data_IF_671572454504
#
_entry.id   IF_671572454504
#
_cell.length_a   1.000
_cell.length_b   1.000
_cell.length_c   1.000
_cell.angle_alpha   90.00
_cell.angle_beta   90.00
_cell.angle_gamma   90.00
#
_symmetry.space_group_name_H-M   'P 1'
#
loop_
_entity.id
_entity.type
_entity.pdbx_description
1 polymer ?
#
# COMPACT_ATOMS: atom_id res chain seq x y z
N UNK A 1 22.29 -15.99 -8.49
CA UNK A 1 21.90 -14.65 -8.36
C UNK A 1 21.66 -13.80 -7.29
N UNK A 2 22.02 -12.46 -7.47
CA UNK A 2 21.28 -11.73 -6.43
C UNK A 2 19.86 -11.36 -6.70
N UNK A 3 19.34 -11.06 -5.97
CA UNK A 3 17.39 -11.12 -5.23
C UNK A 3 17.86 -9.77 -5.72
N UNK A 4 16.91 -9.33 -6.86
CA UNK A 4 16.75 -7.77 -7.00
C UNK A 4 15.76 -7.36 -6.33
N UNK A 5 14.74 -7.81 -5.97
CA UNK A 5 13.54 -7.45 -5.21
C UNK A 5 12.93 -8.54 -4.56
N UNK A 6 13.07 -8.58 -3.35
CA UNK A 6 12.40 -9.12 -2.13
C UNK A 6 11.06 -8.99 -1.66
N UNK A 7 10.17 -9.51 -1.89
CA UNK A 7 8.54 -9.57 -1.43
C UNK A 7 8.41 -10.30 -0.49
N UNK A 8 7.38 -10.05 0.45
CA UNK A 8 7.03 -10.60 1.39
C UNK A 8 5.33 -9.94 1.80
N UNK A 9 4.32 -10.91 1.60
CA UNK A 9 2.98 -10.89 1.60
C UNK A 9 2.17 -11.93 2.71
N UNK A 10 1.60 -11.38 3.26
CA UNK A 10 0.59 -11.71 4.75
C UNK A 10 -0.67 -11.55 3.86
N UNK A 11 -1.35 -13.26 3.61
CA UNK A 11 -2.87 -12.93 3.35
C UNK A 11 -3.58 -13.41 4.22
N UNK A 12 -4.92 -13.07 4.63
CA UNK A 12 -6.30 -13.94 5.55
C UNK A 12 -6.74 -14.35 4.87
N UNK A 13 -7.87 -15.23 5.14
CA UNK A 13 -8.81 -15.83 4.49
C UNK A 13 -9.96 -15.85 4.94
N UNK A 14 -11.02 -15.01 4.28
CA UNK A 14 -12.21 -14.25 4.52
C UNK A 14 -13.73 -14.84 4.34
N UNK A 15 -14.27 -15.29 5.25
CA UNK A 15 -15.29 -15.94 4.92
C UNK A 15 -16.32 -14.49 4.20
N UNK A 16 -16.69 -15.19 2.91
CA UNK A 16 -17.84 -14.25 1.67
C UNK A 16 -18.90 -13.70 2.86
N UNK A 17 -19.55 -14.58 3.01
CA UNK A 17 -21.10 -13.86 3.60
C UNK A 17 -20.91 -13.10 5.03
N UNK A 18 -20.35 -13.46 6.29
CA UNK A 18 -20.04 -12.79 7.49
C UNK A 18 -19.13 -11.60 6.98
N UNK A 19 -17.86 -11.80 6.30
CA UNK A 19 -16.82 -10.79 5.99
C UNK A 19 -15.92 -10.98 7.69
N UNK A 20 -15.51 -12.20 8.22
CA UNK A 20 -14.93 -12.79 9.26
C UNK A 20 -13.79 -13.09 8.94
N UNK A 21 -12.80 -12.78 9.38
CA UNK A 21 -11.09 -13.63 9.25
C UNK A 21 -11.24 -15.22 9.32
N UNK A 22 -10.94 -16.26 8.34
CA UNK A 22 -11.05 -17.62 8.82
C UNK A 22 -10.19 -18.06 9.19
N UNK A 23 -9.47 -18.98 9.87
CA UNK A 23 -8.45 -19.53 10.07
C UNK A 23 -7.97 -20.38 8.36
N UNK A 24 -7.17 -20.83 8.17
CA UNK A 24 -6.73 -21.52 6.44
C UNK A 24 -6.89 -22.57 6.79
N UNK A 25 -7.59 -23.76 6.30
CA UNK A 25 -7.60 -25.18 5.97
C UNK A 25 -6.11 -25.91 5.79
N UNK A 26 -5.76 -26.52 6.61
CA UNK A 26 -4.23 -27.12 6.09
C UNK A 26 -4.24 -27.65 4.73
N UNK A 27 -5.27 -28.23 4.27
CA UNK A 27 -5.71 -28.87 2.66
C UNK A 27 -5.61 -27.58 2.00
N UNK A 28 -5.89 -26.26 2.07
CA UNK A 28 -6.02 -25.42 1.49
C UNK A 28 -4.62 -24.91 0.93
N UNK A 29 -4.02 -25.01 1.76
CA UNK A 29 -2.13 -24.57 1.86
C UNK A 29 -0.95 -25.33 1.32
N UNK A 30 -1.47 -27.21 1.47
CA UNK A 30 -0.83 -28.03 1.35
C UNK A 30 -0.22 -28.09 0.16
N UNK A 31 -0.57 -27.48 -1.08
CA UNK A 31 0.08 -27.47 -2.79
C UNK A 31 1.10 -26.41 -2.60
N UNK A 32 0.59 -25.58 -1.69
CA UNK A 32 1.99 -24.42 -1.88
C UNK A 32 3.10 -24.60 -0.82
N UNK A 33 3.04 -25.72 -0.17
CA UNK A 33 4.22 -25.89 0.45
C UNK A 33 4.46 -24.85 1.16
N UNK A 34 3.98 -24.57 2.25
CA UNK A 34 4.04 -23.32 3.54
C UNK A 34 4.27 -23.96 4.37
N UNK A 35 5.46 -23.37 4.73
CA UNK A 35 6.18 -23.61 5.94
C UNK A 35 5.35 -22.92 7.13
N UNK A 36 4.65 -23.55 8.07
CA UNK A 36 3.95 -23.16 9.21
C UNK A 36 4.72 -22.96 10.31
N UNK A 37 5.83 -23.26 10.63
CA UNK A 37 6.84 -23.11 11.85
C UNK A 37 7.95 -21.53 11.66
N UNK A 38 7.67 -20.91 10.55
CA UNK A 38 7.78 -19.73 10.27
C UNK A 38 6.88 -18.50 10.74
N UNK A 39 7.54 -17.85 12.07
CA UNK A 39 6.32 -17.12 12.52
C UNK A 39 6.30 -15.35 11.42
N UNK A 40 4.85 -15.08 11.83
CA UNK A 40 4.81 -13.84 10.61
C UNK A 40 5.40 -13.13 10.93
N UNK A 41 6.16 -12.53 10.11
CA UNK A 41 6.71 -11.08 10.43
C UNK A 41 5.96 -9.92 10.46
N UNK A 42 6.05 -9.05 11.48
CA UNK A 42 4.87 -8.24 11.96
C UNK A 42 5.42 -6.85 11.56
N UNK A 43 4.42 -6.58 10.82
CA UNK A 43 4.94 -4.72 9.94
C UNK A 43 5.30 -3.75 11.03
N UNK A 44 5.71 -3.00 10.43
CA UNK A 44 5.86 -1.56 11.47
C UNK A 44 4.33 -1.08 12.34
N UNK A 45 4.90 -0.32 13.15
CA UNK A 45 3.80 0.55 13.66
C UNK A 45 3.61 1.65 12.95
N UNK A 46 2.28 1.99 12.67
CA UNK A 46 2.05 3.06 11.76
C UNK A 46 1.45 4.18 12.88
N UNK A 47 2.42 4.84 13.34
CA UNK A 47 1.86 6.06 14.06
C UNK A 47 0.66 7.24 14.01
N UNK A 48 -0.68 7.60 14.38
CA UNK A 48 -1.09 8.77 13.78
C UNK A 48 -0.34 10.06 13.66
N UNK A 49 -0.52 10.68 12.26
CA UNK A 49 0.11 11.48 11.60
C UNK A 49 -0.41 12.91 12.39
N UNK A 50 0.71 13.47 12.68
CA UNK A 50 -0.17 14.54 13.04
C UNK A 50 -0.39 16.47 12.30
N UNK A 51 0.64 16.16 11.33
CA UNK A 51 0.46 17.64 10.61
C UNK A 51 0.87 16.85 9.53
N UNK A 52 0.22 15.95 8.78
CA UNK A 52 0.35 15.78 7.23
C UNK A 52 -0.03 16.37 6.32
N UNK A 53 0.64 16.22 4.88
CA UNK A 53 0.64 16.97 3.81
C UNK A 53 -0.79 15.86 3.12
N UNK A 54 -1.87 16.63 2.43
CA UNK A 54 -3.16 16.19 2.02
C UNK A 54 -3.37 16.23 0.52
N UNK A 55 -3.84 14.97 -0.39
CA UNK A 55 -4.72 15.06 -1.11
C UNK A 55 -6.00 14.33 -1.69
N UNK A 56 -6.47 14.67 -2.03
CA UNK A 56 -8.17 14.05 -2.50
C UNK A 56 -7.84 13.38 -4.16
N UNK A 57 -8.42 12.20 -4.13
CA UNK A 57 -8.11 11.55 -4.99
C UNK A 57 -9.99 11.03 -5.26
N UNK A 58 -10.40 11.26 -6.29
CA UNK A 58 -11.87 10.45 -7.09
C UNK A 58 -11.61 8.59 -7.25
N UNK A 59 -12.32 8.13 -7.08
CA UNK A 59 -12.45 6.52 -7.34
C UNK A 59 -12.56 6.59 -9.18
N UNK A 60 -11.92 6.29 -9.41
CA UNK A 60 -12.13 5.89 -11.43
C UNK A 60 -12.85 4.30 -11.62
N UNK A 61 -13.53 4.16 -12.73
CA UNK A 61 -13.79 3.31 -12.78
C UNK A 61 -12.91 2.10 -13.44
N UNK A 62 -11.50 2.68 -13.76
CA UNK A 62 -10.47 1.67 -14.04
C UNK A 62 -9.84 1.11 -12.83
N UNK A 63 -10.14 1.77 -11.59
CA UNK A 63 -9.02 1.69 -10.38
C UNK A 63 -10.00 0.50 -9.32
N UNK A 64 -11.05 -0.03 -10.05
CA UNK A 64 -11.86 -1.54 -9.71
C UNK A 64 -11.39 -2.48 -10.22
N UNK A 65 -11.19 -3.66 -9.77
CA UNK A 65 -11.49 -5.02 -9.61
C UNK A 65 -13.23 -5.49 -10.07
N UNK A 66 -12.62 -6.85 -10.39
CA UNK A 66 -14.25 -7.06 -10.93
C UNK A 66 -15.64 -7.49 -10.20
N UNK A 67 -15.36 -7.00 -8.56
CA UNK A 67 -16.24 -7.07 -7.23
C UNK A 67 -16.50 -5.78 -7.44
N UNK A 68 -16.20 -4.97 -8.04
CA UNK A 68 -16.41 -3.93 -7.16
C UNK A 68 -15.71 -2.88 -6.45
N UNK A 69 -14.35 -3.30 -5.95
CA UNK A 69 -13.70 -2.79 -5.18
C UNK A 69 -12.53 -1.98 -6.15
N UNK A 70 -12.06 -1.48 -4.97
CA UNK A 70 -10.41 -0.61 -5.66
C UNK A 70 -9.52 -1.40 -5.51
N UNK A 71 -9.25 -1.68 -6.93
CA UNK A 71 -7.37 -2.92 -6.86
C UNK A 71 -6.96 -2.87 -5.99
N UNK A 72 -6.20 -3.07 -5.34
CA UNK A 72 -4.94 -2.95 -4.56
C UNK A 72 -3.99 -2.85 -5.03
N UNK A 73 -3.55 -2.58 -6.09
CA UNK A 73 -2.16 -1.50 -6.45
C UNK A 73 -2.63 -0.20 -7.01
N UNK A 74 -3.80 0.13 -6.91
CA UNK A 74 -4.14 1.33 -6.72
C UNK A 74 -4.14 2.69 -5.76
N UNK A 75 -4.02 1.74 -4.30
CA UNK A 75 -3.45 2.11 -3.13
C UNK A 75 -1.84 2.63 -3.46
N UNK A 76 -0.95 2.06 -3.75
CA UNK A 76 0.59 2.40 -4.14
C UNK A 76 0.27 3.48 -5.02
N UNK A 77 -0.11 3.86 -5.93
CA UNK A 77 -0.45 4.91 -7.02
C UNK A 77 -1.01 5.85 -6.16
N UNK A 78 -1.91 5.80 -5.30
CA UNK A 78 -1.93 7.21 -4.69
C UNK A 78 -1.32 7.46 -3.07
N UNK A 79 -0.41 6.43 -2.55
CA UNK A 79 0.46 6.80 -1.62
C UNK A 79 1.87 7.40 -2.18
N UNK A 80 1.77 7.06 -3.55
CA UNK A 80 3.22 7.66 -4.19
C UNK A 80 2.49 9.22 -5.08
N UNK A 81 1.58 9.29 -5.40
CA UNK A 81 0.92 10.51 -6.47
C UNK A 81 1.18 12.31 -5.33
N UNK A 82 0.62 11.36 -4.20
CA UNK A 82 0.78 12.81 -2.92
C UNK A 82 2.10 13.10 -2.49
N UNK A 83 3.22 12.26 -2.96
CA UNK A 83 4.54 13.30 -2.66
C UNK A 83 4.88 14.28 -4.09
N UNK A 84 4.68 14.16 -4.87
CA UNK A 84 4.21 14.93 -5.99
C UNK A 84 5.62 14.54 -7.02
N UNK A 85 5.51 14.76 -8.50
CA UNK A 85 6.55 14.84 -9.40
C UNK A 85 7.92 15.19 -8.90
N UNK A 86 8.03 16.09 -8.25
CA UNK A 86 9.74 16.43 -7.94
C UNK A 86 10.39 15.71 -7.44
N UNK A 87 9.33 15.51 -5.88
CA UNK A 87 10.33 14.49 -4.87
C UNK A 87 10.33 12.88 -5.55
N UNK A 88 9.49 12.19 -6.59
CA UNK A 88 9.28 11.23 -6.98
C UNK A 88 10.42 11.21 -8.53
N UNK A 89 10.97 12.19 -8.64
CA UNK A 89 11.87 12.50 -9.99
C UNK A 89 13.23 11.80 -9.33
N UNK A 90 13.83 12.73 -7.93
CA UNK A 90 15.03 12.27 -7.29
C UNK A 90 14.71 11.07 -6.40
N UNK A 91 13.49 10.43 -6.08
CA UNK A 91 14.21 9.11 -5.11
C UNK A 91 13.20 8.06 -5.51
N UNK A 92 13.71 6.97 -5.04
CA UNK A 92 13.24 5.80 -5.56
C UNK A 92 12.47 5.13 -4.13
N UNK A 93 11.88 4.36 -3.81
CA UNK A 93 11.55 3.50 -2.90
C UNK A 93 12.60 2.23 -2.79
N UNK A 94 13.16 2.44 -1.65
CA UNK A 94 14.00 1.24 -1.26
C UNK A 94 13.45 0.00 -0.49
N UNK A 95 12.50 0.17 0.10
CA UNK A 95 11.13 -0.19 1.52
C UNK A 95 10.19 -0.25 1.78
N UNK A 96 9.01 -1.22 1.01
CA UNK A 96 7.58 -0.62 0.80
C UNK A 96 7.29 -1.49 2.19
N UNK A 97 6.29 -1.26 3.58
CA UNK A 97 5.51 -1.68 3.98
C UNK A 97 3.87 -1.43 3.68
N UNK A 98 3.55 -1.87 3.39
CA UNK A 98 1.88 -1.28 2.97
C UNK A 98 1.17 -2.53 4.05
N UNK A 99 0.18 -1.94 4.76
CA UNK A 99 -1.03 -2.31 5.10
C UNK A 99 -2.49 -2.07 4.33
N UNK A 100 -3.13 -3.02 4.14
CA UNK A 100 -4.43 -2.79 3.87
C UNK A 100 -5.40 -3.41 5.42
N UNK A 101 -6.46 -2.03 5.32
CA UNK A 101 -7.14 -2.08 6.44
C UNK A 101 -9.02 -2.22 6.17
N UNK A 102 -9.00 -1.79 4.90
CA UNK A 102 -10.56 -1.98 4.76
C UNK A 102 -10.82 -1.35 3.77
N UNK A 103 -11.70 -2.08 2.74
CA UNK A 103 -11.74 -1.65 1.27
C UNK A 103 -12.13 -0.27 0.75
N UNK A 104 -11.46 0.25 -0.21
CA UNK A 104 -12.95 1.62 -0.82
C UNK A 104 -13.20 1.20 -2.12
N UNK A 105 -14.99 1.55 -1.85
CA UNK A 105 -15.84 1.13 -2.63
C UNK A 105 -15.60 2.01 -4.13
N UNK A 106 -16.62 1.58 -5.36
CA UNK A 106 -16.70 2.70 -6.13
C UNK A 106 -17.95 4.18 -5.92
N UNK A 107 -16.97 5.11 -7.08
CA UNK A 107 -17.82 6.16 -7.15
C UNK A 107 -17.59 7.15 -5.83
N UNK A 108 -16.35 6.90 -4.65
CA UNK A 108 -15.65 7.88 -3.19
C UNK A 108 -14.96 8.57 -3.98
N UNK A 109 -14.19 9.58 -2.75
CA UNK A 109 -13.38 10.44 -2.77
C UNK A 109 -12.50 9.85 -1.42
N UNK A 110 -11.26 9.30 -1.53
CA UNK A 110 -10.15 8.81 -0.64
C UNK A 110 -9.09 10.00 -0.43
N UNK A 111 -8.84 10.07 0.57
CA UNK A 111 -7.88 11.06 1.03
C UNK A 111 -6.60 10.63 1.50
N UNK A 112 -5.43 10.84 0.45
CA UNK A 112 -3.91 10.26 0.78
C UNK A 112 -3.35 11.20 1.41
N UNK A 113 -2.46 10.88 2.68
CA UNK A 113 -2.16 11.97 3.24
C UNK A 113 -0.48 11.01 3.77
N UNK A 114 0.33 12.33 4.05
CA UNK A 114 1.61 11.78 4.44
C UNK A 114 2.40 12.66 5.24
N UNK A 115 3.19 11.76 6.38
CA UNK A 115 4.54 12.72 6.90
C UNK A 115 5.42 11.92 6.82
N UNK A 116 6.87 13.21 6.44
CA UNK A 116 8.10 12.39 6.26
C UNK A 116 8.96 12.99 6.76
N UNK A 117 9.99 12.13 7.45
CA UNK A 117 11.29 12.37 8.51
C UNK A 117 12.22 11.85 7.90
N UNK A 118 13.21 12.55 7.16
CA UNK A 118 14.47 12.34 6.22
C UNK A 118 14.23 11.71 5.21
N UNK A 119 14.78 10.42 4.59
CA UNK A 119 14.51 9.34 3.66
C UNK A 119 13.36 8.55 4.18
N UNK A 120 12.51 8.82 5.32
CA UNK A 120 11.03 8.04 5.84
C UNK A 120 9.71 8.49 6.04
N UNK A 121 8.96 8.08 4.91
CA UNK A 121 7.63 8.38 5.30
C UNK A 121 6.67 7.89 5.33
N UNK A 122 5.60 7.85 6.29
CA UNK A 122 4.43 7.49 7.09
C UNK A 122 3.53 7.98 5.74
N UNK A 123 2.59 6.99 5.54
CA UNK A 123 1.46 7.07 4.67
C UNK A 123 0.10 6.72 5.47
N UNK A 124 -1.06 7.68 5.00
CA UNK A 124 -2.83 6.78 5.25
C UNK A 124 -3.12 7.05 4.01
N UNK A 125 -4.18 6.22 3.65
CA UNK A 125 -5.19 6.68 3.09
C UNK A 125 -6.90 5.91 3.72
N UNK A 126 -7.47 7.60 3.59
CA UNK A 126 -8.84 7.18 4.68
C UNK A 126 -9.84 7.51 3.29
N UNK A 127 -10.70 7.32 3.87
CA UNK A 127 -12.14 7.49 3.09
C UNK A 127 -13.55 7.21 4.32
N UNK A 128 -14.85 7.89 3.77
CA UNK A 128 -16.21 8.21 4.89
C UNK A 128 -15.50 7.95 6.39
N UNK A 129 -14.64 8.78 6.63
CA UNK A 129 -13.67 8.56 7.92
C UNK A 129 -12.81 7.50 8.41
N UNK A 130 -12.94 7.01 7.72
CA UNK A 130 -11.50 5.38 7.90
C UNK A 130 -11.14 5.43 7.31
N UNK A 131 -9.63 4.51 8.07
CA UNK A 131 -8.60 4.44 7.26
C UNK A 131 -8.85 2.88 6.58
N UNK A 132 -8.40 3.41 5.40
CA UNK A 132 -8.04 2.09 4.52
C UNK A 132 -7.00 1.11 4.07
N UNK A 133 -5.96 1.91 3.93
CA UNK A 133 -4.48 1.58 3.79
C UNK A 133 -3.65 2.55 4.83
N UNK A 134 -2.42 1.91 5.29
CA UNK A 134 -1.00 2.36 6.13
C UNK A 134 -0.56 2.47 5.28
N UNK A 135 0.74 3.22 5.08
CA UNK A 135 2.34 2.26 4.50
C UNK A 135 3.22 3.39 5.12
N UNK A 136 4.38 2.31 5.47
CA UNK A 136 5.86 3.08 5.87
C UNK A 136 6.54 3.18 4.33
N UNK A 137 7.66 3.97 3.72
CA UNK A 137 8.42 3.84 3.26
C UNK A 137 10.08 4.60 3.68
N UNK A 138 11.04 4.03 2.94
CA UNK A 138 12.26 4.00 3.13
C UNK A 138 12.58 4.67 1.63
N UNK A 139 12.83 5.42 1.47
CA UNK A 139 13.57 6.22 0.00
C UNK A 139 14.85 6.13 0.36
N UNK A 140 16.03 5.90 -1.22
CA UNK A 140 17.05 6.90 -2.03
C UNK A 140 16.97 7.96 -2.59
N UNK A 141 17.75 8.19 -1.93
CA UNK A 141 17.80 9.78 -3.17
C UNK A 141 18.91 9.15 -4.53
N UNK A 142 18.12 9.52 -6.18
CA UNK A 142 19.09 9.13 -7.31
C UNK A 142 19.34 9.82 -7.69
N UNK A 143 20.42 10.19 -8.76
CA UNK A 143 20.80 11.43 -9.74
C UNK A 143 19.26 11.08 -10.66
N UNK A 144 19.07 12.28 -10.91
CA UNK A 144 17.74 12.55 -12.17
C UNK A 144 18.52 11.89 -12.95
N UNK A 145 17.54 11.09 -13.11
CA UNK A 145 17.18 10.05 -14.42
C UNK A 145 16.55 10.58 -15.45
N UNK A 146 17.32 11.39 -16.39
CA UNK A 146 16.87 12.13 -17.27
C UNK A 146 15.38 11.60 -17.53
N UNK A 147 14.33 11.62 -17.03
CA UNK A 147 12.90 11.86 -17.75
C UNK A 147 12.74 13.02 -18.39
N UNK A 148 13.06 13.22 -19.34
CA UNK A 148 12.46 14.95 -19.73
C UNK A 148 11.00 14.12 -20.30
N UNK A 149 10.00 14.80 -19.28
CA UNK A 149 8.48 14.80 -19.94
C UNK A 149 8.87 15.87 -20.90
N UNK A 150 8.54 15.73 -21.78
CA UNK A 150 8.52 16.07 -22.99
C UNK A 150 8.70 17.81 -23.08
N UNK A 151 9.77 17.97 -23.35
CA UNK A 151 10.00 19.49 -24.35
C UNK A 151 8.79 18.96 -25.72
#
# INVERSE_FOLDING_TARGET
GEAIIQMMATFVLMDRDSRKVRAVDPEIVAPYQSDFSKKLLRGPKYPDLENPVSKDYHVRFYDLDMNGHVNNSKYLDWVFEVMGADFLTHHVPKKVHLKYVKEVLAGGVITSQYEQEGLKTQHQISSDGHINAQAEIEWEEVEEKGWTYGK
#
